data_IF_198526885063
#
_entry.id   IF_198526885063
#
_cell.length_a   1.000
_cell.length_b   1.000
_cell.length_c   1.000
_cell.angle_alpha   90.00
_cell.angle_beta   90.00
_cell.angle_gamma   90.00
#
_symmetry.space_group_name_H-M   'P 1'
#
loop_
_entity.id
_entity.type
_entity.pdbx_description
1 polymer ?
#
# COMPACT_ATOMS: atom_id res chain seq x y z
N UNK A 1 -15.08 11.16 18.53
CA UNK A 1 -14.19 11.88 19.12
C UNK A 1 -12.86 10.36 18.59
N UNK A 2 -11.74 11.05 18.83
CA UNK A 2 -11.14 11.61 17.57
C UNK A 2 -10.35 11.47 16.42
N UNK A 3 -10.63 12.02 15.71
CA UNK A 3 -9.75 11.41 14.44
C UNK A 3 -8.45 12.48 15.05
N UNK A 4 -7.48 11.66 15.37
CA UNK A 4 -6.13 11.75 15.58
C UNK A 4 -5.07 11.90 14.21
N UNK A 5 -5.66 13.16 13.25
CA UNK A 5 -4.95 13.38 12.22
C UNK A 5 -3.44 13.64 12.88
N UNK A 6 -2.48 12.89 12.98
CA UNK A 6 -1.30 13.08 12.94
C UNK A 6 -0.96 12.57 11.62
N UNK A 7 -0.53 13.66 10.65
CA UNK A 7 -0.03 13.28 9.16
C UNK A 7 1.50 12.68 9.46
N UNK A 8 1.14 11.95 9.91
CA UNK A 8 2.49 10.97 9.79
C UNK A 8 3.18 9.97 8.16
N UNK A 9 4.49 10.89 8.22
CA UNK A 9 4.98 10.11 6.86
C UNK A 9 5.66 8.93 7.45
N UNK A 10 5.51 7.81 6.84
CA UNK A 10 5.74 6.82 6.80
C UNK A 10 7.24 6.32 5.46
N UNK A 11 8.32 6.59 6.02
CA UNK A 11 9.35 5.85 5.02
C UNK A 11 9.95 4.31 5.01
N UNK A 12 9.34 3.46 4.25
CA UNK A 12 9.68 2.30 4.21
C UNK A 12 10.96 2.35 3.32
N UNK A 13 11.81 1.84 3.83
CA UNK A 13 13.44 1.53 3.02
C UNK A 13 13.18 -0.34 2.59
N UNK A 14 13.91 -0.41 1.52
CA UNK A 14 13.94 -2.02 1.20
C UNK A 14 15.25 -2.43 0.91
N UNK A 15 16.25 -3.52 1.89
CA UNK A 15 17.07 -3.64 1.34
C UNK A 15 17.76 -4.14 0.23
N UNK A 16 18.75 -3.94 -0.32
CA UNK A 16 19.11 -4.50 -2.04
C UNK A 16 19.00 -6.01 -1.98
N UNK A 17 17.81 -6.47 -2.16
CA UNK A 17 17.73 -7.93 -2.52
C UNK A 17 18.63 -8.22 -4.00
N UNK A 18 19.11 -8.98 -4.46
CA UNK A 18 19.44 -9.41 -5.44
C UNK A 18 18.44 -8.68 -6.72
N UNK A 19 18.52 -7.60 -7.34
CA UNK A 19 17.44 -7.13 -8.29
C UNK A 19 16.42 -6.29 -8.14
N UNK A 20 16.03 -6.07 -7.22
CA UNK A 20 15.20 -4.23 -6.47
C UNK A 20 15.52 -3.02 -7.40
N UNK A 21 15.17 -2.74 -8.25
CA UNK A 21 15.08 -1.73 -8.53
C UNK A 21 14.57 -0.21 -7.35
N UNK A 22 14.17 -0.57 -6.20
CA UNK A 22 13.10 0.11 -5.69
C UNK A 22 13.75 0.14 -3.65
N UNK A 23 14.54 0.82 -3.55
CA UNK A 23 15.28 1.22 -2.09
C UNK A 23 14.16 1.88 -0.98
N UNK A 24 13.65 3.23 -1.68
CA UNK A 24 12.25 3.09 -0.85
C UNK A 24 11.09 4.08 -1.21
N UNK A 25 10.09 4.00 -0.67
CA UNK A 25 8.65 4.90 -0.40
C UNK A 25 8.91 5.87 0.78
N UNK A 26 7.65 6.61 0.40
CA UNK A 26 7.47 7.91 1.49
C UNK A 26 5.86 7.75 1.26
N UNK A 27 5.10 7.37 2.15
CA UNK A 27 3.99 7.73 2.18
C UNK A 27 3.45 8.66 3.26
N UNK A 28 2.12 9.49 2.87
CA UNK A 28 1.74 10.41 3.93
C UNK A 28 0.46 9.31 4.24
N UNK A 29 0.07 9.07 6.12
CA UNK A 29 -0.93 8.38 6.65
C UNK A 29 -2.40 9.75 6.34
N UNK A 30 -3.46 9.44 5.68
CA UNK A 30 -4.29 10.52 5.73
C UNK A 30 -5.28 10.03 6.65
N UNK A 31 -5.84 9.43 6.84
CA UNK A 31 -6.66 8.76 8.02
C UNK A 31 -6.43 7.30 8.18
N UNK A 32 -6.79 6.77 9.34
CA UNK A 32 -7.13 5.59 9.98
C UNK A 32 -8.52 5.47 10.33
N UNK A 33 -9.05 4.30 10.47
CA UNK A 33 -10.69 4.35 11.14
C UNK A 33 -10.20 2.78 11.38
N UNK A 34 -9.98 2.31 13.08
CA UNK A 34 -9.57 1.18 12.96
C UNK A 34 -10.93 0.28 13.39
N UNK A 35 -12.29 0.82 14.02
CA UNK A 35 -13.62 0.50 13.53
C UNK A 35 -13.96 -0.51 12.39
N UNK A 36 -13.56 0.83 11.38
CA UNK A 36 -13.87 -0.21 10.17
C UNK A 36 -12.83 -0.67 9.24
N UNK A 37 -12.01 -0.96 9.96
CA UNK A 37 -10.60 -1.77 9.30
C UNK A 37 -9.99 -0.64 8.08
N UNK A 38 -10.19 0.40 7.88
CA UNK A 38 -10.24 1.14 6.74
C UNK A 38 -8.82 2.05 7.35
N UNK A 39 -7.75 2.17 5.84
CA UNK A 39 -6.77 3.28 6.05
C UNK A 39 -7.05 3.45 4.52
N UNK A 40 -6.42 5.46 4.83
CA UNK A 40 -6.68 6.09 3.54
C UNK A 40 -4.89 6.38 3.55
N UNK A 41 -4.06 6.37 2.36
CA UNK A 41 -2.71 6.94 2.68
C UNK A 41 -1.90 7.60 1.49
N UNK A 42 -1.17 8.32 0.88
CA UNK A 42 -0.78 8.36 0.34
C UNK A 42 0.39 8.31 -0.26
N UNK A 43 0.98 7.68 -1.61
CA UNK A 43 2.26 7.56 -1.99
C UNK A 43 3.06 9.23 -2.16
N UNK A 44 4.03 9.92 -1.52
CA UNK A 44 3.86 11.66 -1.76
C UNK A 44 5.66 11.24 -2.36
N UNK A 45 6.71 10.25 -2.04
CA UNK A 45 7.85 10.34 -2.74
C UNK A 45 8.11 8.66 -3.05
N UNK A 46 9.33 8.76 -3.78
CA UNK A 46 9.85 7.30 -3.90
C UNK A 46 10.74 7.49 -4.92
N UNK A 47 12.10 6.91 -4.32
CA UNK A 47 14.00 6.52 -4.72
C UNK A 47 13.15 6.50 -6.40
N UNK A 48 12.87 5.30 -6.80
CA UNK A 48 12.21 5.26 -8.07
C UNK A 48 11.51 6.44 -8.71
N UNK A 49 12.18 7.17 -9.59
CA UNK A 49 11.03 8.09 -10.28
C UNK A 49 10.52 7.16 -10.95
N UNK A 50 8.57 7.10 -10.58
CA UNK A 50 8.13 6.91 -11.34
C UNK A 50 7.84 8.22 -12.30
N UNK A 51 8.70 8.61 -13.60
CA UNK A 51 8.67 9.65 -14.03
C UNK A 51 7.12 9.97 -14.35
N UNK A 52 6.02 9.68 -14.43
CA UNK A 52 4.70 9.61 -14.80
C UNK A 52 4.01 10.10 -13.51
N UNK A 53 3.98 9.54 -12.16
CA UNK A 53 3.31 9.71 -11.50
C UNK A 53 3.60 10.67 -10.39
N UNK A 54 3.11 11.52 -9.94
CA UNK A 54 3.11 12.77 -8.69
C UNK A 54 2.83 12.12 -7.44
N UNK A 55 1.63 11.53 -7.03
CA UNK A 55 1.13 10.42 -6.50
C UNK A 55 0.30 9.52 -6.26
N UNK A 56 -0.04 8.78 -6.13
CA UNK A 56 -1.02 7.83 -5.18
C UNK A 56 -1.77 7.82 -4.34
N UNK A 57 -3.32 7.74 -4.44
CA UNK A 57 -3.36 7.68 -3.07
C UNK A 57 -4.35 6.40 -3.05
N UNK A 58 -4.06 5.98 -1.79
CA UNK A 58 -4.56 4.11 -1.66
C UNK A 58 -5.56 4.63 -0.45
N UNK A 59 -7.29 4.04 -1.42
CA UNK A 59 -8.08 3.33 0.22
C UNK A 59 -7.96 1.80 0.38
N UNK A 60 -7.77 1.46 1.12
CA UNK A 60 -7.68 -0.09 1.99
C UNK A 60 -8.96 0.15 3.06
N UNK A 61 -9.48 -1.35 2.61
CA UNK A 61 -10.98 -1.76 4.01
C UNK A 61 -10.43 -3.09 4.03
N UNK A 62 -11.18 -3.77 5.56
CA UNK A 62 -10.82 -5.07 5.17
C UNK A 62 -12.43 -5.42 5.79
N UNK A 63 -12.86 -6.28 5.35
CA UNK A 63 -13.71 -7.17 5.64
C UNK A 63 -13.93 -8.87 6.12
N UNK A 64 -14.78 -9.02 7.37
CA UNK A 64 -14.64 -10.54 7.57
C UNK A 64 -15.20 -11.37 6.43
N UNK A 65 -15.15 -12.23 5.94
CA UNK A 65 -15.75 -13.15 5.26
C UNK A 65 -16.24 -14.27 6.10
N UNK A 66 -16.72 -15.18 5.51
CA UNK A 66 -18.11 -16.28 5.71
C UNK A 66 -17.12 -17.92 6.14
N UNK A 67 -15.79 -17.47 5.66
CA UNK A 67 -14.69 -18.82 5.54
C UNK A 67 -14.03 -18.78 7.29
N UNK A 68 -14.14 -17.62 7.71
CA UNK A 68 -13.07 -17.27 8.94
C UNK A 68 -12.00 -15.94 8.32
N UNK A 69 -11.43 -15.95 7.00
CA UNK A 69 -10.55 -14.90 6.34
C UNK A 69 -11.09 -13.86 6.42
N UNK A 70 -10.71 -13.11 5.67
CA UNK A 70 -11.14 -11.23 5.90
C UNK A 70 -10.71 -11.06 3.55
N UNK A 71 -10.84 -9.90 3.18
CA UNK A 71 -11.15 -9.58 2.32
C UNK A 71 -11.14 -8.45 2.05
N UNK A 72 -9.71 -7.93 1.47
CA UNK A 72 -9.11 -6.60 1.45
C UNK A 72 -9.69 -6.15 0.23
N UNK A 73 -10.29 -4.74 0.26
CA UNK A 73 -10.35 -3.79 -1.07
C UNK A 73 -9.73 -3.25 -0.73
N UNK A 74 -9.28 -2.51 -1.85
CA UNK A 74 -8.19 -1.62 -2.29
C UNK A 74 -8.34 -1.14 -3.44
N UNK A 75 -8.42 0.61 -3.20
CA UNK A 75 -8.49 1.05 -4.49
C UNK A 75 -7.63 1.82 -4.59
N UNK A 76 -6.74 2.34 -5.85
CA UNK A 76 -5.55 3.20 -6.20
C UNK A 76 -6.02 4.02 -6.96
N UNK A 77 -5.68 5.34 -6.86
CA UNK A 77 -6.22 6.56 -7.63
C UNK A 77 -4.57 7.40 -7.93
N UNK A 78 -4.51 7.19 -9.36
CA UNK A 78 -3.07 7.69 -9.98
C UNK A 78 -3.46 8.78 -10.47
N UNK A 79 -2.38 9.80 -9.27
CA UNK A 79 -1.96 11.02 -10.26
C UNK A 79 -1.23 11.60 -11.22
N UNK A 80 -0.78 11.81 -12.52
CA UNK A 80 -0.19 11.67 -13.32
C UNK A 80 0.37 12.76 -13.65
N UNK A 81 1.40 13.12 -13.85
CA UNK A 81 1.94 14.86 -14.52
C UNK A 81 1.52 14.81 -15.58
N UNK A 82 0.98 15.91 -16.01
CA UNK A 82 0.12 16.82 -17.07
C UNK A 82 1.17 16.53 -18.32
N UNK A 83 0.13 16.23 -19.64
CA UNK A 83 0.46 15.45 -20.62
C UNK A 83 1.05 13.69 -20.65
N UNK A 84 1.13 13.19 -19.71
CA UNK A 84 1.44 12.10 -19.34
C UNK A 84 0.18 10.85 -19.35
N UNK A 85 0.67 9.90 -20.30
CA UNK A 85 -0.60 8.78 -19.99
C UNK A 85 -0.01 7.69 -19.32
N UNK A 86 -0.35 6.91 -17.72
CA UNK A 86 -0.50 5.46 -17.64
C UNK A 86 -0.74 4.60 -18.23
N UNK A 87 0.12 3.33 -18.60
CA UNK A 87 0.14 2.90 -19.36
C UNK A 87 -1.10 1.54 -18.37
N UNK A 88 -1.75 0.62 -18.76
CA UNK A 88 -2.71 -0.82 -17.87
C UNK A 88 -1.44 -1.52 -17.88
N UNK A 89 -0.31 -1.96 -18.20
CA UNK A 89 0.61 -2.58 -18.00
C UNK A 89 1.26 -1.72 -16.59
N UNK A 90 1.62 -0.89 -16.65
CA UNK A 90 2.36 -0.05 -15.42
C UNK A 90 1.48 -0.33 -13.76
N UNK A 91 0.05 -0.07 -14.25
CA UNK A 91 -0.70 -0.28 -13.40
C UNK A 91 -1.02 -1.83 -12.51
N UNK A 92 -0.80 -3.21 -14.03
CA UNK A 92 -0.85 -4.43 -13.76
C UNK A 92 0.36 -4.71 -13.17
N UNK A 93 1.54 -4.04 -13.12
CA UNK A 93 2.75 -4.34 -12.39
C UNK A 93 2.73 -3.90 -11.00
N UNK A 94 2.18 -2.52 -10.50
CA UNK A 94 2.58 -2.36 -9.59
C UNK A 94 1.03 -3.28 -8.43
N UNK A 95 0.16 -3.34 -9.10
CA UNK A 95 -1.15 -4.36 -8.46
C UNK A 95 -0.45 -6.25 -8.26
N UNK A 96 0.57 -6.39 -9.48
CA UNK A 96 0.88 -7.67 -9.05
C UNK A 96 2.07 -7.88 -7.88
N UNK A 97 2.81 -6.79 -7.67
CA UNK A 97 3.35 -6.49 -6.53
C UNK A 97 3.10 -6.32 -5.01
N UNK A 98 1.78 -5.81 -5.36
CA UNK A 98 1.21 -5.49 -3.66
C UNK A 98 0.64 -6.66 -3.84
N UNK A 99 0.07 -7.42 -4.50
CA UNK A 99 -0.35 -9.30 -4.61
C UNK A 99 0.63 -10.07 -3.57
N UNK A 100 1.92 -9.63 -4.78
CA UNK A 100 3.31 -10.67 -3.81
C UNK A 100 3.78 -10.71 -2.44
N UNK A 101 3.41 -9.21 -2.16
CA UNK A 101 3.58 -8.69 -0.73
C UNK A 101 2.87 -9.27 0.21
N UNK A 102 1.20 -9.06 0.14
CA UNK A 102 0.70 -9.65 0.67
C UNK A 102 0.39 -11.38 0.83
N UNK A 103 0.76 -11.82 -0.22
CA UNK A 103 1.14 -13.50 0.04
C UNK A 103 2.42 -13.79 0.95
N UNK A 104 3.24 -12.50 1.25
CA UNK A 104 4.29 -12.73 1.95
C UNK A 104 3.92 -12.91 3.37
N UNK A 105 3.45 -11.59 3.65
CA UNK A 105 2.60 -11.17 5.00
C UNK A 105 1.67 -12.30 5.29
N UNK A 106 0.86 -12.95 4.97
CA UNK A 106 0.11 -14.03 4.60
C UNK A 106 0.48 -15.04 5.35
N UNK A 107 1.34 -15.89 4.42
CA UNK A 107 2.20 -16.80 4.71
C UNK A 107 3.11 -16.72 6.20
N UNK A 108 3.57 -15.31 6.44
CA UNK A 108 4.38 -15.15 7.85
C UNK A 108 3.11 -15.43 8.95
N UNK A 109 2.53 -14.79 9.01
CA UNK A 109 1.07 -14.82 10.20
C UNK A 109 0.52 -16.19 9.93
N UNK A 110 0.38 -17.00 8.70
CA UNK A 110 -0.01 -18.33 9.34
C UNK A 110 0.76 -19.46 10.47
N UNK A 111 2.47 -19.01 9.54
CA UNK A 111 3.76 -20.06 10.70
C UNK A 111 3.56 -19.43 12.16
N UNK A 112 2.93 -18.14 12.22
CA UNK A 112 3.76 -17.41 13.54
C UNK A 112 2.08 -16.81 14.28
N UNK A 113 1.20 -18.01 14.15
CA UNK A 113 -0.19 -16.99 15.18
C UNK A 113 -0.39 -16.34 16.25
N UNK A 114 0.82 -16.15 16.96
CA UNK A 114 0.79 -15.40 18.37
C UNK A 114 1.86 -14.19 17.97
N UNK A 115 1.75 -13.91 16.29
CA UNK A 115 2.14 -12.49 15.88
C UNK A 115 0.79 -11.51 15.56
N UNK A 116 1.14 -10.17 16.47
CA UNK A 116 -0.53 -9.76 16.48
C UNK A 116 -1.30 -10.62 17.10
N UNK A 117 -1.40 -11.13 17.89
CA UNK A 117 -2.60 -11.91 18.66
C UNK A 117 -3.33 -10.71 19.41
#
# INVERSE_FOLDING_TARGET
>A
MAITCFTQELKTSFEDVQGGHLKWLKHRIDAIDVEKLACKYTLIESDIAFDKIESVVYEMKFEASSDGGSVCKMKSEYHVKAGTELKEEDIKQGKDKAIGLCKVVEEYLLANPEAYA
#
